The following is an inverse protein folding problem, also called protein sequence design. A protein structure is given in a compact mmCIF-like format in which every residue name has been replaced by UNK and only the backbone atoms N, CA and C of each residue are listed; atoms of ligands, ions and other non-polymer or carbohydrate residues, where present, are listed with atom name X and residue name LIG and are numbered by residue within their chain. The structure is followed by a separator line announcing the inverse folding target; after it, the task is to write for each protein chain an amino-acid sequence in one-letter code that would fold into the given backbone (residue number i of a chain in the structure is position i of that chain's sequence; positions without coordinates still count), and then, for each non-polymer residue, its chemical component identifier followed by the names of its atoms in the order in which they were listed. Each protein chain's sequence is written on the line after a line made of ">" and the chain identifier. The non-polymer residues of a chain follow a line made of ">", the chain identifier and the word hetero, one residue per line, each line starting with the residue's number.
data_IF_399380341206
#
_entry.id   IF_399380341206
#
_cell.length_a   1.000
_cell.length_b   1.000
_cell.length_c   1.000
_cell.angle_alpha   90.00
_cell.angle_beta   90.00
_cell.angle_gamma   90.00
#
_symmetry.space_group_name_H-M   'P 1'
#
loop_
_entity.id
_entity.type
_entity.pdbx_description
1 polymer ?
#
# COMPACT_ATOMS: atom_id res chain seq x y z
N UNK A 1 11.93 7.19 -4.15
CA UNK A 1 11.26 6.12 -4.84
C UNK A 1 12.26 6.76 -6.41
N UNK A 2 12.64 6.35 -7.15
CA UNK A 2 13.80 6.68 -8.19
C UNK A 2 12.53 7.30 -9.12
N UNK A 3 11.24 6.36 -9.90
CA UNK A 3 10.59 6.92 -10.32
C UNK A 3 10.13 8.28 -10.06
N UNK A 4 9.86 8.64 -9.18
CA UNK A 4 9.59 9.99 -8.78
C UNK A 4 10.18 11.03 -9.30
N UNK A 5 11.62 10.93 -9.18
CA UNK A 5 12.97 11.54 -9.39
C UNK A 5 12.76 12.03 -10.70
N UNK A 6 12.92 10.79 -11.61
CA UNK A 6 13.02 10.97 -12.85
C UNK A 6 11.88 11.69 -13.66
N UNK A 7 10.55 11.48 -12.94
CA UNK A 7 9.31 12.10 -13.26
C UNK A 7 9.29 13.98 -12.72
N UNK A 8 9.80 13.81 -11.68
CA UNK A 8 10.16 15.26 -11.22
C UNK A 8 11.29 15.90 -12.17
N UNK A 9 12.08 15.31 -12.82
CA UNK A 9 13.38 16.03 -13.51
C UNK A 9 12.79 15.94 -15.30
N UNK A 10 11.91 15.33 -15.72
CA UNK A 10 11.29 15.16 -17.09
C UNK A 10 9.99 16.62 -16.97
N UNK A 11 9.36 16.83 -16.00
CA UNK A 11 8.38 17.75 -15.38
C UNK A 11 8.90 19.14 -15.34
N UNK A 12 10.59 19.47 -14.63
CA UNK A 12 10.41 20.55 -14.60
C UNK A 12 11.23 20.84 -15.71
N UNK A 13 12.18 20.32 -16.58
CA UNK A 13 12.70 20.54 -17.89
C UNK A 13 11.75 20.48 -19.24
N UNK A 14 10.74 20.00 -19.00
CA UNK A 14 9.92 19.97 -20.02
C UNK A 14 9.13 21.06 -20.93
N UNK A 15 9.96 21.70 -21.43
CA UNK A 15 8.99 23.23 -22.01
C UNK A 15 8.60 23.09 -23.36
N UNK A 16 8.68 22.03 -23.98
CA UNK A 16 8.33 21.94 -25.21
C UNK A 16 7.43 21.13 -25.64
N UNK A 17 6.82 20.07 -24.74
CA UNK A 17 6.03 19.49 -24.47
C UNK A 17 5.76 18.09 -26.02
N UNK A 18 6.95 18.29 -26.54
CA UNK A 18 7.00 17.11 -27.49
C UNK A 18 7.74 15.88 -27.11
N UNK A 19 6.99 14.94 -27.69
CA UNK A 19 7.51 13.61 -27.47
C UNK A 19 8.97 13.11 -27.17
N UNK A 20 9.69 13.69 -28.58
CA UNK A 20 10.84 13.72 -28.73
C UNK A 20 11.91 14.12 -27.32
N UNK A 21 11.49 15.26 -27.08
CA UNK A 21 12.02 16.34 -25.76
C UNK A 21 11.49 15.28 -24.93
N UNK A 22 10.65 14.83 -24.70
CA UNK A 22 9.95 13.99 -23.11
C UNK A 22 10.97 12.88 -23.17
N UNK A 23 11.10 11.88 -24.22
CA UNK A 23 12.25 11.05 -24.68
C UNK A 23 13.53 11.33 -24.44
N UNK A 24 14.50 12.42 -24.96
CA UNK A 24 15.02 12.55 -24.38
C UNK A 24 15.70 13.26 -22.79
N UNK A 25 14.50 13.78 -22.29
CA UNK A 25 14.98 13.98 -20.39
C UNK A 25 14.33 12.94 -20.18
N UNK A 26 13.52 12.21 -20.25
CA UNK A 26 13.46 10.38 -19.78
C UNK A 26 14.83 9.76 -19.80
N UNK A 27 15.48 9.89 -20.68
CA UNK A 27 16.84 8.88 -21.12
C UNK A 27 17.49 9.55 -19.82
N UNK A 28 17.87 10.87 -20.21
CA UNK A 28 18.48 11.80 -18.57
C UNK A 28 18.51 11.71 -17.70
N UNK A 29 17.27 11.61 -17.19
CA UNK A 29 16.32 11.79 -16.14
C UNK A 29 16.90 10.05 -15.16
N UNK A 30 16.98 9.03 -15.92
CA UNK A 30 17.19 7.62 -16.14
C UNK A 30 18.88 7.84 -15.27
N UNK A 31 19.59 8.33 -16.09
CA UNK A 31 20.90 8.23 -15.96
C UNK A 31 21.29 9.29 -15.17
N UNK A 32 20.78 10.11 -14.25
CA UNK A 32 21.02 11.41 -13.05
C UNK A 32 20.68 10.14 -12.13
N UNK A 33 20.03 8.36 -11.99
CA UNK A 33 19.94 7.98 -11.04
C UNK A 33 20.75 7.22 -10.67
N UNK A 34 21.74 7.97 -9.61
CA UNK A 34 23.19 7.06 -8.66
C UNK A 34 22.72 5.93 -8.36
N UNK A 35 23.67 4.89 -8.61
CA UNK A 35 24.11 3.58 -7.48
C UNK A 35 23.19 3.94 -6.01
N UNK A 36 24.10 5.09 -5.04
CA UNK A 36 23.73 5.46 -4.21
C UNK A 36 22.50 6.04 -3.94
N UNK A 37 21.72 6.93 -4.60
CA UNK A 37 19.97 6.88 -4.57
C UNK A 37 19.49 5.68 -4.52
N UNK A 38 19.93 4.58 -5.37
CA UNK A 38 19.31 3.91 -5.12
C UNK A 38 19.45 2.51 -4.63
N UNK A 39 20.37 2.74 -3.77
CA UNK A 39 20.69 2.06 -2.41
C UNK A 39 19.50 2.45 -1.30
N UNK A 40 19.76 3.70 -0.65
CA UNK A 40 18.63 4.86 -0.36
C UNK A 40 17.84 3.98 -0.42
N UNK A 41 17.43 4.81 -1.84
CA UNK A 41 15.03 4.16 -1.79
C UNK A 41 14.96 2.46 -1.64
N UNK A 42 15.93 1.91 -1.97
CA UNK A 42 15.70 0.00 -1.40
C UNK A 42 15.77 0.14 0.03
N UNK A 43 16.82 0.80 0.56
CA UNK A 43 16.65 1.27 1.95
C UNK A 43 15.77 1.53 2.67
N UNK A 44 15.12 2.89 2.03
CA UNK A 44 13.87 3.45 2.67
C UNK A 44 12.97 2.39 2.27
N UNK A 45 12.65 1.56 1.61
CA UNK A 45 11.64 0.43 0.86
C UNK A 45 11.64 -0.46 2.29
N UNK A 46 12.73 -1.08 2.34
CA UNK A 46 12.62 -2.19 3.55
C UNK A 46 12.06 -1.54 4.70
N UNK A 47 12.25 -0.80 5.23
CA UNK A 47 12.63 0.14 6.60
C UNK A 47 10.41 0.49 6.81
N UNK A 48 9.73 0.52 5.12
CA UNK A 48 8.52 1.16 5.16
C UNK A 48 8.18 -0.36 5.51
N UNK A 49 8.43 -1.25 4.87
CA UNK A 49 7.95 -3.04 4.74
C UNK A 49 8.03 -3.23 6.08
N UNK A 50 8.85 -2.94 6.90
CA UNK A 50 9.58 -3.36 8.49
C UNK A 50 8.09 -3.22 9.34
N UNK A 51 7.41 -1.89 8.87
CA UNK A 51 6.86 -1.07 9.62
C UNK A 51 4.85 -1.68 9.21
N UNK A 52 5.08 -2.48 8.03
CA UNK A 52 3.52 -2.76 7.54
C UNK A 52 3.80 -4.83 8.32
N UNK A 53 4.83 -5.48 8.10
CA UNK A 53 4.89 -6.58 9.10
C UNK A 53 4.86 -6.23 10.25
N UNK A 54 5.28 -4.72 11.08
CA UNK A 54 5.11 -5.21 12.35
C UNK A 54 2.93 -4.59 12.65
N UNK A 55 2.18 -4.05 11.59
CA UNK A 55 1.45 -3.75 11.75
C UNK A 55 0.22 -5.35 12.06
N UNK A 56 0.83 -6.05 10.62
CA UNK A 56 0.32 -7.22 10.47
C UNK A 56 0.45 -8.36 11.85
N UNK A 57 2.05 -8.24 12.13
CA UNK A 57 1.92 -8.84 13.34
C UNK A 57 0.66 -8.63 14.88
N UNK A 58 0.96 -7.36 14.78
CA UNK A 58 -0.15 -6.81 16.42
C UNK A 58 -1.38 -6.72 15.66
N UNK A 59 -2.09 -7.10 14.25
CA UNK A 59 -3.26 -7.41 14.29
C UNK A 59 -3.46 -8.76 14.45
N UNK A 60 -2.38 -10.01 13.79
CA UNK A 60 -2.98 -11.05 13.93
C UNK A 60 -2.83 -11.85 15.54
N UNK A 61 -1.97 -11.01 16.47
CA UNK A 61 -1.65 -11.24 17.90
C UNK A 61 -3.13 -11.13 18.62
N UNK A 62 -3.60 -9.61 18.20
CA UNK A 62 -4.94 -9.30 18.60
C UNK A 62 -5.92 -10.13 18.65
N UNK A 63 -5.81 -10.80 17.21
CA UNK A 63 -6.95 -11.28 16.31
C UNK A 63 -7.22 -12.95 17.63
N UNK A 64 -5.71 -13.17 17.25
CA UNK A 64 -5.20 -15.13 18.05
C UNK A 64 -5.73 -14.46 19.89
N UNK A 65 -5.34 -13.32 20.10
CA UNK A 65 -6.40 -12.92 21.61
C UNK A 65 -7.53 -12.70 21.77
N UNK A 66 -8.79 -12.77 20.80
CA UNK A 66 -9.97 -12.59 20.99
C UNK A 66 -10.56 -13.68 20.25
N UNK A 67 -9.95 -14.72 19.90
CA UNK A 67 -10.30 -16.04 19.68
C UNK A 67 -10.89 -16.74 20.52
N UNK A 68 -10.62 -16.47 21.58
CA UNK A 68 -10.39 -17.74 23.17
C UNK A 68 -12.30 -17.06 23.83
N UNK A 69 -12.57 -15.58 23.50
CA UNK A 69 -13.63 -15.02 24.10
C UNK A 69 -14.39 -14.62 23.33
N UNK A 70 -15.26 -15.23 22.05
CA UNK A 70 -16.12 -15.12 21.21
C UNK A 70 -17.18 -15.99 21.56
N UNK A 71 -17.64 -16.29 22.65
CA UNK A 71 -18.83 -17.58 22.86
C UNK A 71 -19.92 -16.61 22.83
N UNK A 72 -20.90 -16.42 21.41
CA UNK A 72 -21.72 -16.44 21.03
C UNK A 72 -23.09 -17.40 21.39
N UNK A 73 -23.16 -16.83 22.62
CA UNK A 73 -24.52 -17.37 23.37
C UNK A 73 -25.44 -16.77 22.60
N UNK A 74 -26.19 -18.26 21.42
CA UNK A 74 -27.77 -17.94 20.97
C UNK A 74 -28.73 -17.95 22.34
N UNK A 75 -29.32 -16.86 22.75
CA UNK A 75 -30.13 -17.40 23.65
C UNK A 75 -31.29 -17.53 22.45
N UNK A 76 -32.04 -19.04 22.67
CA UNK A 76 -33.01 -19.48 21.37
C UNK A 76 -34.68 -18.48 21.76
N UNK A 77 -34.31 -17.64 21.07
CA UNK A 77 -36.24 -16.67 20.91
C UNK A 77 -35.68 -16.74 19.30
N UNK A 78 -35.96 -17.82 18.50
CA UNK A 78 -36.42 -18.24 17.37
C UNK A 78 -37.94 -18.27 17.68
N UNK A 79 -39.07 -17.16 18.01
CA UNK A 79 -40.51 -16.85 17.32
C UNK A 79 -40.88 -16.76 16.19
N UNK A 80 -40.87 -18.14 15.59
CA UNK A 80 -41.39 -18.57 14.36
C UNK A 80 -42.86 -17.93 14.39
N UNK A 81 -42.94 -17.11 13.71
CA UNK A 81 -44.46 -16.52 13.13
C UNK A 81 -44.88 -17.08 12.35
N UNK A 82 -45.76 -18.10 13.04
CA UNK A 82 -46.90 -18.99 12.38
C UNK A 82 -47.86 -18.10 11.82
N UNK A 83 -48.27 -18.17 10.38
CA UNK A 83 -49.29 -17.84 9.52
C UNK A 83 -50.41 -18.18 10.16
N UNK A 84 -51.22 -17.43 10.72
CA UNK A 84 -53.05 -17.63 11.00
C UNK A 84 -53.31 -17.88 9.44
N UNK A 85 -54.33 -19.00 9.76
CA UNK A 85 -54.78 -19.08 8.09
C UNK A 85 -56.25 -19.12 8.37
N UNK A 86 -57.17 -18.43 7.21
CA UNK A 86 -58.43 -17.67 7.41
C UNK A 86 -59.24 -16.52 8.28
#
# INVERSE_FOLDING_TARGET
>A
MAWSNVKGYVKTNNSTFKINDVRRLLNEGIERVTPEMWSNYVSHTIKEEDKFWQIDYISDEMLDEHTIQHVLTITGLTTSDSEDSD
#
